data_IF_929434723075
#
_entry.id   IF_929434723075
#
_cell.length_a   1.000
_cell.length_b   1.000
_cell.length_c   1.000
_cell.angle_alpha   90.00
_cell.angle_beta   90.00
_cell.angle_gamma   90.00
#
_symmetry.space_group_name_H-M   'P 1'
#
loop_
_entity.id
_entity.type
_entity.pdbx_description
1 polymer ?
#
# COMPACT_ATOMS: atom_id res chain seq x y z
N UNK A 1 -7.92 -22.77 37.06
CA UNK A 1 -7.34 -21.46 36.36
C UNK A 1 -8.26 -20.41 35.68
N UNK A 2 -8.20 -19.53 36.12
CA UNK A 2 -9.68 -17.86 35.43
C UNK A 2 -9.10 -17.47 34.71
N UNK A 3 -9.60 -18.25 33.90
CA UNK A 3 -10.04 -18.46 32.07
C UNK A 3 -9.80 -16.86 31.51
N UNK A 4 -10.91 -15.95 32.69
CA UNK A 4 -11.11 -14.79 32.08
C UNK A 4 -9.84 -14.20 32.67
N UNK A 5 -8.64 -14.19 33.13
CA UNK A 5 -7.87 -13.78 33.82
C UNK A 5 -6.79 -13.86 32.66
N UNK A 6 -6.66 -14.80 31.56
CA UNK A 6 -5.90 -15.39 30.81
C UNK A 6 -6.33 -14.26 29.01
N UNK A 7 -7.57 -13.86 29.34
CA UNK A 7 -7.98 -13.62 28.14
C UNK A 7 -7.79 -12.49 28.54
N UNK A 8 -7.82 -11.52 29.46
CA UNK A 8 -7.85 -10.00 29.67
C UNK A 8 -6.22 -10.01 29.56
N UNK A 9 -4.76 -10.75 30.06
CA UNK A 9 -4.00 -10.79 29.42
C UNK A 9 -3.42 -10.91 28.40
N UNK A 10 -3.96 -11.67 27.72
CA UNK A 10 -3.60 -11.95 26.39
C UNK A 10 -4.35 -10.28 25.14
N UNK A 11 -5.70 -9.64 26.01
CA UNK A 11 -5.46 -8.79 25.18
C UNK A 11 -4.86 -7.26 25.62
N UNK A 12 -3.94 -7.38 26.79
CA UNK A 12 -2.80 -6.79 27.28
C UNK A 12 -1.83 -6.44 26.64
N UNK A 13 -1.25 -7.49 26.23
CA UNK A 13 -0.10 -8.15 25.80
C UNK A 13 -0.58 -7.73 23.82
N UNK A 14 -2.17 -7.40 23.37
CA UNK A 14 -2.30 -6.74 22.24
C UNK A 14 -2.17 -8.21 21.22
N UNK A 15 -3.03 -9.53 21.73
CA UNK A 15 -2.86 -10.49 21.35
C UNK A 15 -4.79 -10.86 21.07
N UNK A 16 -5.54 -9.82 20.63
CA UNK A 16 -6.55 -9.55 20.28
C UNK A 16 -7.02 -10.83 19.54
N UNK A 17 -6.90 -11.90 18.40
CA UNK A 17 -7.29 -12.46 17.79
C UNK A 17 -7.10 -13.76 18.54
N UNK A 18 -5.91 -14.14 19.16
CA UNK A 18 -5.69 -15.11 19.76
C UNK A 18 -6.56 -14.88 21.13
N UNK A 19 -6.81 -14.14 21.95
CA UNK A 19 -7.80 -13.87 23.14
C UNK A 19 -9.71 -14.57 22.70
N UNK A 20 -9.82 -13.63 21.58
CA UNK A 20 -11.04 -13.96 21.01
C UNK A 20 -11.32 -15.54 20.62
N UNK A 21 -10.54 -15.89 20.29
CA UNK A 21 -10.46 -17.46 19.68
C UNK A 21 -10.36 -18.88 20.80
N UNK A 22 -9.40 -17.81 21.64
CA UNK A 22 -9.65 -19.13 23.02
C UNK A 22 -10.64 -19.02 24.03
N UNK A 23 -11.35 -17.50 23.88
CA UNK A 23 -12.63 -17.68 24.65
C UNK A 23 -13.76 -18.37 24.03
N UNK A 24 -13.78 -18.45 22.50
CA UNK A 24 -14.69 -19.21 21.87
C UNK A 24 -14.09 -20.65 22.23
N UNK A 25 -12.99 -21.04 22.10
CA UNK A 25 -12.80 -22.62 22.26
C UNK A 25 -13.82 -23.38 23.97
N UNK A 26 -13.16 -22.19 24.49
CA UNK A 26 -13.39 -22.57 25.93
C UNK A 26 -14.51 -22.39 25.97
N UNK A 27 -15.41 -21.59 25.47
CA UNK A 27 -17.23 -21.66 25.78
C UNK A 27 -17.84 -22.91 25.18
N UNK A 28 -17.28 -23.14 24.07
CA UNK A 28 -17.72 -24.31 23.75
C UNK A 28 -17.37 -25.50 23.30
N UNK A 29 -16.63 -25.63 24.74
CA UNK A 29 -15.61 -27.07 25.19
C UNK A 29 -15.31 -27.48 24.02
N UNK A 30 -14.51 -26.95 23.42
CA UNK A 30 -14.08 -27.57 22.08
C UNK A 30 -12.16 -28.05 22.04
N UNK A 31 -11.85 -28.34 23.65
CA UNK A 31 -10.95 -28.75 23.51
C UNK A 31 -10.87 -29.88 23.92
N UNK A 32 -11.62 -30.98 23.80
CA UNK A 32 -11.73 -32.35 24.08
C UNK A 32 -10.48 -33.41 23.26
N UNK A 33 -10.44 -33.02 22.05
CA UNK A 33 -10.10 -33.22 20.86
C UNK A 33 -8.99 -32.83 20.14
N UNK A 34 -8.15 -32.07 20.70
CA UNK A 34 -7.21 -31.21 20.35
C UNK A 34 -5.96 -31.36 21.19
N UNK A 35 -5.09 -31.58 20.91
CA UNK A 35 -3.61 -31.62 21.63
C UNK A 35 -3.17 -30.10 21.94
N UNK A 36 -2.46 -29.57 22.78
CA UNK A 36 -2.23 -28.69 23.48
C UNK A 36 -1.02 -27.95 22.59
N UNK A 37 -0.75 -28.76 22.01
CA UNK A 37 0.54 -28.22 20.90
C UNK A 37 -0.40 -27.73 19.19
N UNK A 38 -1.12 -28.39 19.08
CA UNK A 38 -2.40 -28.07 18.05
C UNK A 38 -2.96 -26.64 18.00
N UNK A 39 -3.70 -26.53 19.88
CA UNK A 39 -4.09 -25.47 19.61
C UNK A 39 -3.46 -24.17 20.37
N UNK A 40 -2.02 -24.46 20.28
CA UNK A 40 -1.28 -23.49 20.49
C UNK A 40 -0.87 -22.61 18.83
N UNK A 41 -1.12 -23.67 18.60
CA UNK A 41 -0.88 -23.58 16.97
C UNK A 41 -1.31 -22.76 16.02
N UNK A 42 -2.86 -23.31 16.52
CA UNK A 42 -4.20 -22.70 16.14
C UNK A 42 -4.39 -21.29 16.36
N UNK A 43 -4.04 -20.62 17.74
CA UNK A 43 -3.98 -19.40 18.07
C UNK A 43 -3.19 -18.47 17.99
N UNK A 44 -1.83 -19.43 17.86
CA UNK A 44 -0.76 -17.99 16.65
C UNK A 44 -1.19 -17.90 15.67
N UNK A 45 -1.67 -18.84 14.75
CA UNK A 45 -1.29 -18.92 13.20
C UNK A 45 -2.79 -17.48 13.41
N UNK A 46 -3.92 -17.75 14.19
CA UNK A 46 -5.38 -16.57 14.17
C UNK A 46 -4.61 -15.31 14.26
N UNK A 47 -3.65 -15.38 15.34
CA UNK A 47 -3.26 -13.86 15.38
C UNK A 47 -2.07 -13.17 15.13
N UNK A 48 -1.29 -14.47 13.82
CA UNK A 48 -0.95 -13.58 12.58
C UNK A 48 -1.62 -13.57 11.78
N UNK A 49 -2.26 -14.30 11.08
CA UNK A 49 -3.33 -14.05 9.79
C UNK A 49 -4.02 -12.14 10.06
N UNK A 50 -4.57 -12.18 11.23
CA UNK A 50 -5.17 -11.09 12.20
C UNK A 50 -4.02 -9.66 11.78
N UNK A 51 -3.23 -10.07 12.25
CA UNK A 51 -1.73 -8.73 12.23
C UNK A 51 -1.71 -8.49 10.82
N UNK A 52 -1.42 -9.79 10.01
CA UNK A 52 -1.09 -9.43 8.58
C UNK A 52 -1.86 -8.66 7.90
N UNK A 53 -3.30 -9.04 8.26
CA UNK A 53 -4.46 -8.31 7.85
C UNK A 53 -4.63 -7.04 8.31
N UNK A 54 -4.60 -6.23 8.97
CA UNK A 54 -4.73 -5.41 9.98
C UNK A 54 -3.73 -4.51 9.31
N UNK A 55 -2.20 -4.75 8.79
CA UNK A 55 -1.24 -4.73 8.22
C UNK A 55 -1.52 -3.95 6.56
N UNK A 56 -2.01 -4.59 6.29
CA UNK A 56 -2.34 -4.80 4.75
C UNK A 56 -3.57 -3.68 4.80
N UNK A 57 -4.41 -4.01 5.24
CA UNK A 57 -5.55 -2.73 5.20
C UNK A 57 -5.11 -1.45 6.04
N UNK A 58 -3.68 -1.25 7.07
CA UNK A 58 -3.72 -0.22 7.08
C UNK A 58 -2.62 0.79 5.94
N UNK A 59 -2.11 -0.15 4.88
CA UNK A 59 -1.77 -0.24 3.82
C UNK A 59 -2.19 0.85 2.64
N UNK A 60 -3.43 0.25 2.99
CA UNK A 60 -4.74 0.24 1.60
C UNK A 60 -5.03 1.49 1.97
N UNK A 61 -5.17 1.71 3.87
CA UNK A 61 -5.65 3.29 4.06
C UNK A 61 -4.90 4.43 3.61
N UNK A 62 -3.43 4.16 3.97
CA UNK A 62 -2.70 5.16 3.69
C UNK A 62 -2.57 5.40 2.44
N UNK A 63 -2.96 4.04 1.19
CA UNK A 63 -2.39 4.06 -0.23
C UNK A 63 -3.30 5.28 -0.83
N UNK A 64 -4.40 5.62 -0.23
CA UNK A 64 -5.51 6.86 -0.56
C UNK A 64 -5.88 6.80 -2.02
N UNK A 65 -6.07 5.15 -2.50
CA UNK A 65 -6.59 5.24 -4.02
C UNK A 65 -8.07 5.38 -4.25
N UNK A 66 -8.01 5.72 -5.34
CA UNK A 66 -9.81 6.58 -5.96
C UNK A 66 -10.39 5.47 -6.00
N UNK A 67 -9.83 4.61 -6.35
CA UNK A 67 -11.02 3.28 -6.80
C UNK A 67 -10.08 1.74 -6.11
N UNK A 68 -11.13 0.61 -6.13
CA UNK A 68 -10.61 -0.33 -5.77
C UNK A 68 -9.99 -1.13 -7.30
N UNK A 69 -8.87 -1.38 -7.81
CA UNK A 69 -8.48 -2.13 -8.57
C UNK A 69 -7.68 -3.35 -7.98
N UNK A 70 -7.40 -4.25 -9.18
CA UNK A 70 -6.98 -5.66 -9.25
C UNK A 70 -6.44 -6.02 -10.30
N UNK A 71 -5.02 -6.20 -10.01
CA UNK A 71 -4.49 -7.07 -10.94
C UNK A 71 -5.35 -8.21 -12.18
N UNK A 72 -6.25 -8.76 -11.40
CA UNK A 72 -6.78 -9.96 -12.06
C UNK A 72 -7.93 -9.65 -13.07
N UNK A 73 -8.37 -8.27 -12.79
CA UNK A 73 -9.46 -7.66 -13.42
C UNK A 73 -8.98 -7.07 -14.68
N UNK A 74 -7.71 -6.62 -14.94
CA UNK A 74 -7.26 -6.03 -15.88
C UNK A 74 -7.55 -6.83 -17.28
N UNK A 75 -8.08 -5.82 -18.14
CA UNK A 75 -8.24 -6.16 -19.38
C UNK A 75 -7.64 -5.92 -20.27
N UNK A 76 -7.05 -7.06 -20.78
CA UNK A 76 -6.05 -6.90 -21.91
C UNK A 76 -6.67 -6.86 -23.41
N UNK A 77 -7.48 -6.63 -24.07
CA UNK A 77 -7.89 -6.62 -25.13
C UNK A 77 -7.21 -5.43 -26.16
N UNK A 78 -6.94 -6.46 -27.18
CA UNK A 78 -6.09 -5.50 -27.96
C UNK A 78 -6.61 -3.88 -28.27
N UNK A 79 -7.64 -3.60 -28.33
CA UNK A 79 -7.78 -2.18 -28.30
C UNK A 79 -7.51 -1.21 -27.72
N UNK A 80 -6.27 -1.68 -26.47
CA UNK A 80 -5.71 -0.70 -25.20
C UNK A 80 -4.52 -0.94 -25.38
N UNK A 81 -3.48 -1.75 -26.69
CA UNK A 81 -2.06 -1.77 -27.18
C UNK A 81 -1.60 -2.06 -26.07
N UNK A 82 -2.05 -2.82 -25.00
CA UNK A 82 -0.89 -3.22 -23.14
C UNK A 82 -0.68 -4.38 -23.49
N UNK A 83 0.45 -4.50 -23.80
CA UNK A 83 1.76 -5.52 -23.80
C UNK A 83 1.24 -6.71 -22.57
N UNK A 84 0.67 -7.34 -22.33
CA UNK A 84 0.18 -8.65 -21.44
C UNK A 84 1.34 -8.84 -20.72
N UNK A 85 2.35 -9.60 -21.43
CA UNK A 85 3.78 -9.82 -20.67
C UNK A 85 4.27 -9.16 -19.85
N UNK A 86 4.59 -7.82 -20.69
CA UNK A 86 5.12 -6.48 -19.80
C UNK A 86 4.46 -6.22 -18.62
N UNK A 87 2.91 -6.30 -18.55
CA UNK A 87 2.43 -5.71 -17.93
C UNK A 87 2.11 -6.71 -16.43
N UNK A 88 2.36 -7.92 -16.80
CA UNK A 88 1.88 -9.64 -16.16
C UNK A 88 3.54 -9.46 -15.02
N UNK A 89 4.44 -8.74 -15.99
CA UNK A 89 5.95 -8.75 -15.21
C UNK A 89 6.13 -7.76 -14.24
N UNK A 90 4.93 -6.39 -14.85
CA UNK A 90 4.92 -5.48 -13.51
C UNK A 90 4.97 -5.86 -12.38
N UNK A 91 3.57 -6.92 -12.65
CA UNK A 91 2.90 -7.50 -11.15
C UNK A 91 3.49 -8.21 -10.65
N UNK A 92 4.80 -8.36 -10.69
CA UNK A 92 5.83 -9.40 -9.74
C UNK A 92 6.17 -8.10 -8.77
N UNK A 93 6.06 -6.62 -9.33
CA UNK A 93 6.56 -5.60 -8.72
C UNK A 93 8.37 -5.58 -8.25
N UNK A 94 9.19 -6.28 -8.98
CA UNK A 94 10.40 -6.68 -8.80
C UNK A 94 10.95 -4.80 -9.39
N UNK A 95 10.44 -4.14 -10.01
CA UNK A 95 10.98 -2.65 -10.38
C UNK A 95 11.06 -1.74 -9.21
N UNK A 96 10.09 -1.95 -7.93
CA UNK A 96 10.22 -1.78 -7.02
C UNK A 96 11.59 -1.56 -5.91
N UNK A 97 12.06 -3.06 -5.63
CA UNK A 97 13.41 -3.08 -5.80
C UNK A 97 14.90 -2.92 -6.08
N UNK A 98 14.21 -2.83 -7.61
CA UNK A 98 15.68 -2.43 -8.70
C UNK A 98 15.24 -1.01 -8.84
N UNK A 99 14.53 -0.06 -7.71
CA UNK A 99 14.52 1.29 -8.07
C UNK A 99 14.07 2.16 -9.30
N UNK A 100 13.15 1.56 -10.03
CA UNK A 100 12.82 1.83 -11.45
C UNK A 100 11.73 2.16 -11.42
N UNK A 101 11.74 3.59 -12.47
CA UNK A 101 10.47 4.05 -12.48
C UNK A 101 9.53 3.33 -13.57
N UNK A 102 8.24 3.61 -13.72
CA UNK A 102 7.40 2.94 -14.41
C UNK A 102 6.79 4.35 -15.06
N UNK A 103 6.91 4.55 -16.27
CA UNK A 103 6.02 5.39 -17.04
C UNK A 103 4.75 4.85 -17.62
N UNK A 104 3.38 4.95 -17.62
CA UNK A 104 2.04 4.56 -18.42
C UNK A 104 2.08 5.56 -19.58
N UNK A 105 2.26 5.57 -20.52
CA UNK A 105 1.60 6.46 -21.58
C UNK A 105 0.85 5.73 -22.57
N UNK A 106 -0.19 6.81 -22.82
CA UNK A 106 -1.55 6.11 -24.10
C UNK A 106 -2.48 6.75 -24.02
N UNK A 107 -3.65 6.86 -24.94
CA UNK A 107 -4.71 7.45 -25.17
C UNK A 107 -5.25 8.02 -23.45
N UNK A 108 -6.12 9.33 -23.38
CA UNK A 108 -6.72 9.25 -22.80
C UNK A 108 -8.04 8.07 -22.56
N UNK A 109 -8.69 7.89 -21.08
CA UNK A 109 -9.64 6.98 -21.30
C UNK A 109 -9.60 5.66 -21.27
N UNK A 110 -8.08 5.17 -21.61
CA UNK A 110 -7.48 3.51 -21.84
C UNK A 110 -7.28 2.84 -20.62
N UNK A 111 -7.38 3.75 -19.35
CA UNK A 111 -7.37 2.95 -17.91
C UNK A 111 -6.82 2.87 -17.17
N UNK A 112 -5.21 3.89 -17.77
CA UNK A 112 -3.86 4.10 -17.47
C UNK A 112 -4.24 4.36 -15.85
N UNK A 113 -5.11 5.69 -15.24
CA UNK A 113 -5.17 5.33 -13.80
C UNK A 113 -5.72 3.86 -13.07
N UNK A 114 -6.33 3.11 -13.64
CA UNK A 114 -6.70 1.69 -13.03
C UNK A 114 -5.80 0.71 -13.02
N UNK A 115 -5.10 0.73 -14.02
CA UNK A 115 -3.41 0.12 -14.04
C UNK A 115 -2.83 0.44 -12.72
N UNK A 116 -2.42 1.89 -13.01
CA UNK A 116 -1.56 2.53 -11.34
C UNK A 116 -2.02 1.83 -10.37
N UNK A 117 -2.88 1.75 -9.81
CA UNK A 117 -3.67 1.70 -8.91
C UNK A 117 -3.63 0.00 -8.69
N UNK A 118 -3.81 -0.56 -10.20
CA UNK A 118 -3.79 -1.86 -9.30
C UNK A 118 -2.74 -2.59 -9.04
N UNK A 119 -1.77 -2.45 -9.59
CA UNK A 119 -0.40 -2.48 -9.15
C UNK A 119 0.07 -2.00 -7.68
N UNK A 120 -0.37 -0.83 -6.90
CA UNK A 120 -0.39 -0.27 -6.15
C UNK A 120 -1.17 -1.17 -5.56
N UNK A 121 -2.59 -1.45 -5.55
CA UNK A 121 -3.32 -2.26 -4.65
C UNK A 121 -2.13 -4.07 -4.53
N UNK A 122 -1.76 -4.73 -5.50
CA UNK A 122 -0.78 -5.61 -5.64
C UNK A 122 0.80 -4.95 -4.33
N UNK A 123 1.12 -3.70 -3.93
CA UNK A 123 2.10 -3.60 -3.95
C UNK A 123 2.05 -3.54 -2.36
N UNK A 124 0.58 -2.94 -2.10
CA UNK A 124 0.01 -3.37 -0.15
C UNK A 124 0.21 -4.13 -0.13
N UNK A 125 -0.65 -5.54 -0.57
CA UNK A 125 -0.56 -6.97 -0.40
C UNK A 125 0.84 -7.81 -0.38
N UNK A 126 1.78 -7.37 -0.82
CA UNK A 126 3.16 -7.60 -0.13
C UNK A 126 3.53 -7.02 0.21
N UNK A 127 3.02 -6.24 1.24
CA UNK A 127 3.82 -4.79 2.32
C UNK A 127 4.79 -4.47 2.47
N UNK A 128 4.45 -3.17 1.05
CA UNK A 128 4.65 -2.05 0.10
C UNK A 128 3.98 -0.89 0.67
N UNK A 129 4.41 0.24 1.36
CA UNK A 129 4.07 1.63 1.73
C UNK A 129 3.77 2.35 -0.01
N UNK A 130 2.58 2.36 -0.23
CA UNK A 130 2.15 2.91 -1.45
C UNK A 130 1.90 4.12 -0.89
N UNK A 131 1.75 4.99 -1.87
CA UNK A 131 1.13 6.26 -1.50
C UNK A 131 0.80 6.46 -3.51
N UNK A 132 -0.91 6.76 -2.90
CA UNK A 132 -1.62 7.59 -4.36
C UNK A 132 -1.96 8.68 -4.41
N UNK A 133 -1.31 9.53 -5.81
CA UNK A 133 -2.11 10.73 -5.81
C UNK A 133 -2.11 11.15 -7.23
N UNK A 134 -3.05 12.19 -7.63
CA UNK A 134 -3.67 12.87 -8.89
C UNK A 134 -2.02 13.84 -8.49
N UNK A 135 -1.22 14.09 -9.22
CA UNK A 135 -0.63 15.40 -8.91
C UNK A 135 -0.84 16.67 -9.60
N UNK A 136 -2.09 17.30 -9.95
CA UNK A 136 -2.30 17.95 -9.83
C UNK A 136 -2.83 18.41 -8.23
N UNK A 137 -3.83 17.75 -7.60
CA UNK A 137 -3.92 17.92 -6.24
C UNK A 137 -2.42 17.89 -5.41
N UNK A 138 -1.45 17.21 -5.77
CA UNK A 138 -0.69 17.38 -4.84
C UNK A 138 0.36 18.62 -4.64
N UNK A 139 0.75 18.86 -5.83
CA UNK A 139 1.35 20.28 -5.85
C UNK A 139 0.21 21.03 -5.56
N UNK A 140 -0.76 21.40 -5.58
CA UNK A 140 -1.83 22.14 -4.77
C UNK A 140 -1.88 22.05 -2.90
N UNK A 141 -1.45 20.87 -2.83
CA UNK A 141 -1.51 20.29 -0.92
C UNK A 141 -0.14 20.66 -0.92
N UNK A 142 0.85 21.06 -1.65
CA UNK A 142 2.42 21.32 -1.22
C UNK A 142 2.40 22.95 -1.02
N UNK A 143 1.81 23.52 -2.52
CA UNK A 143 1.56 24.82 -1.75
C UNK A 143 1.20 25.42 -0.75
N UNK A 144 -0.44 25.03 -0.34
CA UNK A 144 -1.03 25.12 0.38
C UNK A 144 -0.19 24.91 1.98
N UNK A 145 1.06 23.90 2.09
CA UNK A 145 1.99 23.14 3.17
C UNK A 145 2.93 24.22 3.42
N UNK A 146 3.37 25.19 2.48
CA UNK A 146 4.34 26.01 2.19
C UNK A 146 4.18 27.20 2.95
N UNK A 147 2.61 27.37 3.04
CA UNK A 147 2.11 28.81 3.78
C UNK A 147 1.73 28.30 5.41
N UNK A 148 1.27 27.18 5.50
CA UNK A 148 0.89 26.28 6.81
C UNK A 148 1.85 25.49 7.96
N UNK A 149 2.95 25.86 7.18
CA UNK A 149 4.35 25.24 7.82
C UNK A 149 4.28 23.81 8.21
N UNK A 150 3.79 23.00 7.23
CA UNK A 150 3.83 21.70 7.09
C UNK A 150 4.27 20.81 5.83
N UNK A 151 5.08 21.92 5.41
CA UNK A 151 5.42 21.21 3.91
C UNK A 151 6.34 20.09 4.11
N UNK A 152 7.78 20.03 4.98
CA UNK A 152 8.30 18.54 4.87
C UNK A 152 7.67 17.91 5.80
N UNK A 153 6.30 18.06 6.70
CA UNK A 153 5.48 17.00 7.21
C UNK A 153 4.97 16.06 5.96
N UNK A 154 4.64 16.69 4.99
CA UNK A 154 3.70 16.10 3.90
C UNK A 154 4.95 15.45 2.74
N UNK A 155 6.29 16.15 2.84
CA UNK A 155 7.04 15.95 1.84
C UNK A 155 7.93 14.14 2.42
N UNK A 156 7.82 14.10 3.98
CA UNK A 156 8.48 12.94 4.73
C UNK A 156 7.16 12.08 4.25
N UNK A 157 6.23 12.19 4.16
CA UNK A 157 5.63 10.96 3.94
C UNK A 157 5.36 10.01 2.58
N UNK A 158 6.24 11.28 1.76
CA UNK A 158 6.07 10.47 0.28
C UNK A 158 7.29 9.87 0.20
N UNK A 159 8.44 10.68 1.04
CA UNK A 159 9.73 9.87 0.99
C UNK A 159 9.74 8.26 1.62
N UNK A 160 8.66 8.46 2.47
CA UNK A 160 8.55 6.75 3.06
C UNK A 160 8.02 5.91 3.03
N UNK A 161 7.25 6.61 1.54
CA UNK A 161 6.71 5.20 0.47
C UNK A 161 7.43 4.70 -0.01
N UNK A 162 7.41 3.48 -0.31
CA UNK A 162 8.30 2.44 -0.95
C UNK A 162 7.48 2.92 -2.79
N UNK A 163 6.30 2.80 -2.96
CA UNK A 163 5.88 3.19 -4.22
C UNK A 163 4.95 4.54 -4.08
N UNK A 164 5.45 5.20 -4.72
CA UNK A 164 4.75 6.91 -5.66
C UNK A 164 3.86 6.29 -6.54
N UNK A 165 2.76 6.71 -6.71
CA UNK A 165 2.02 6.65 -7.66
C UNK A 165 1.73 8.16 -7.87
N UNK A 166 1.70 8.93 -9.06
CA UNK A 166 1.70 10.25 -9.51
C UNK A 166 0.25 10.08 -10.87
N UNK A 167 -0.73 9.96 -10.78
CA UNK A 167 -2.05 10.13 -11.77
C UNK A 167 -1.78 11.33 -12.56
N UNK A 168 -2.22 11.24 -13.64
CA UNK A 168 -2.54 12.28 -14.53
C UNK A 168 -1.00 13.51 -14.24
N UNK A 169 0.12 12.83 -14.39
CA UNK A 169 1.46 13.79 -14.92
C UNK A 169 1.61 13.72 -15.83
N UNK A 170 2.08 15.21 -15.97
CA UNK A 170 2.18 16.23 -17.43
C UNK A 170 0.48 16.15 -17.84
N UNK A 171 -0.20 15.86 -17.93
CA UNK A 171 -1.87 16.60 -18.26
C UNK A 171 -1.59 18.41 -18.40
N UNK A 172 -1.08 18.42 -17.23
CA UNK A 172 -1.30 20.04 -16.88
C UNK A 172 0.57 21.07 -17.26
N UNK A 173 0.57 21.77 -17.33
CA UNK A 173 1.64 22.32 -17.55
C UNK A 173 2.34 23.02 -15.88
N UNK A 174 3.53 22.52 -15.75
CA UNK A 174 4.05 22.81 -14.05
C UNK A 174 4.37 24.38 -14.25
N UNK A 175 3.44 25.18 -12.76
CA UNK A 175 4.41 25.94 -12.44
C UNK A 175 5.46 25.90 -11.73
N UNK A 176 5.99 27.38 -11.86
CA UNK A 176 7.92 27.24 -10.96
C UNK A 176 7.83 26.13 -9.75
N UNK A 177 6.78 26.41 -8.87
CA UNK A 177 6.57 25.75 -7.54
C UNK A 177 6.03 24.27 -7.81
N UNK A 178 5.64 24.15 -8.39
CA UNK A 178 5.52 22.62 -9.07
C UNK A 178 6.61 21.89 -9.34
N UNK A 179 7.22 22.46 -10.21
CA UNK A 179 8.77 21.90 -11.24
C UNK A 179 9.77 21.61 -9.36
N UNK A 180 9.67 22.58 -8.40
CA UNK A 180 10.53 22.80 -7.68
C UNK A 180 10.03 21.86 -6.40
N UNK A 181 9.12 21.74 -5.92
CA UNK A 181 8.37 20.38 -5.50
C UNK A 181 8.61 19.16 -5.97
N UNK A 182 8.74 19.14 -7.39
CA UNK A 182 8.93 17.82 -8.12
C UNK A 182 10.70 17.56 -8.03
N UNK A 183 11.21 18.61 -8.63
CA UNK A 183 12.75 17.94 -7.93
C UNK A 183 13.14 17.95 -6.26
N UNK A 184 12.57 18.13 -5.77
CA UNK A 184 12.70 18.01 -4.37
C UNK A 184 11.90 16.64 -3.74
N UNK A 185 11.25 16.38 -4.38
CA UNK A 185 10.32 14.78 -4.74
C UNK A 185 11.42 13.92 -5.01
N UNK A 186 12.21 13.94 -6.40
CA UNK A 186 13.04 13.53 -7.63
C UNK A 186 14.19 13.33 -6.40
N UNK A 187 15.03 14.16 -6.02
CA UNK A 187 16.10 14.39 -5.46
C UNK A 187 16.31 13.25 -4.20
N UNK A 188 15.29 13.95 -3.41
CA UNK A 188 15.50 13.25 -2.06
C UNK A 188 15.18 11.71 -2.14
N UNK A 189 14.22 11.12 -3.23
CA UNK A 189 14.01 9.86 -3.14
C UNK A 189 15.01 8.84 -3.84
N UNK A 190 16.02 10.04 -5.09
CA UNK A 190 17.10 9.52 -5.03
C UNK A 190 18.18 9.65 -4.71
N UNK A 191 18.45 10.72 -3.50
CA UNK A 191 19.64 10.53 -2.76
C UNK A 191 19.40 9.94 -1.32
N UNK A 192 18.42 9.54 -0.73
CA UNK A 192 18.12 8.82 0.70
C UNK A 192 17.92 7.58 0.14
N UNK A 193 19.03 7.06 1.00
CA UNK A 193 19.76 5.44 1.04
C UNK A 193 18.55 4.81 1.64
N UNK A 194 17.14 5.05 1.39
CA UNK A 194 15.63 4.91 2.06
C UNK A 194 15.50 3.50 1.29
N UNK A 195 14.18 2.81 1.34
CA UNK A 195 13.85 2.29 0.74
C UNK A 195 13.36 1.84 -0.82
N UNK A 196 13.14 1.40 -1.40
CA UNK A 196 13.14 1.17 -3.15
C UNK A 196 12.16 1.72 -3.43
N UNK A 197 12.22 3.37 -3.65
CA UNK A 197 11.49 4.19 -4.42
C UNK A 197 10.82 4.18 -5.58
N UNK A 198 9.92 3.36 -6.26
CA UNK A 198 9.96 4.13 -7.78
C UNK A 198 8.73 4.99 -7.77
N UNK A 199 8.56 5.57 -8.92
CA UNK A 199 7.55 6.09 -9.02
C UNK A 199 7.01 5.67 -10.49
N UNK A 200 5.21 5.94 -10.49
CA UNK A 200 4.91 5.95 -11.40
C UNK A 200 4.09 7.49 -11.90
N UNK A 201 4.45 7.57 -13.50
CA UNK A 201 3.96 8.48 -14.12
C UNK A 201 2.88 8.35 -15.00
N UNK A 202 1.52 8.41 -14.84
CA UNK A 202 1.00 8.46 -15.94
C UNK A 202 0.56 9.43 -16.62
N UNK A 203 1.20 9.34 -18.24
CA UNK A 203 0.93 10.29 -18.87
C UNK A 203 -0.36 10.01 -20.17
#
# INVERSE_FOLDING_TARGET
MNNNQTIEKLKQMRLGAMAQLHHQYVNNNQLNDITADEYLALLADHEWEDRENRKIDRLFKQANFRQKASLAEVNYTSSRNLDKNMFVRLGSLDFISRRENVILTGASGVGKSYLAQALGHQACLMGYKTVYSNTARLFKKFKLSKVDGTYLKELNKLLKADLLILDDFGLQAFDNHARETLMDIIDDRYNVSGPPTASFNLA
#
